data_IF_049524474916
#
_entry.id   IF_049524474916
#
_cell.length_a   1.000
_cell.length_b   1.000
_cell.length_c   1.000
_cell.angle_alpha   90.00
_cell.angle_beta   90.00
_cell.angle_gamma   90.00
#
_symmetry.space_group_name_H-M   'P 1'
#
loop_
_entity.id
_entity.type
_entity.pdbx_description
1 polymer ?
#
# COMPACT_ATOMS: atom_id res chain seq x y z
N UNK A 1 31.51 -4.06 33.14
CA UNK A 1 30.66 -5.03 32.88
C UNK A 1 29.71 -4.72 34.26
N UNK A 2 28.54 -4.84 33.86
CA UNK A 2 27.89 -4.96 35.10
C UNK A 2 27.46 -6.67 35.70
N UNK A 3 27.40 -6.25 36.84
CA UNK A 3 27.11 -7.92 37.84
C UNK A 3 25.92 -8.74 37.32
N UNK A 4 24.80 -7.68 37.52
CA UNK A 4 23.52 -7.90 37.28
C UNK A 4 23.14 -8.68 36.27
N UNK A 5 24.19 -8.95 35.04
CA UNK A 5 24.22 -10.21 33.88
C UNK A 5 24.33 -11.20 34.16
N UNK A 6 25.34 -11.31 35.14
CA UNK A 6 26.19 -12.81 36.04
C UNK A 6 25.26 -13.06 36.42
N UNK A 7 24.43 -12.67 37.60
CA UNK A 7 23.26 -13.11 38.59
C UNK A 7 21.87 -13.58 38.19
N UNK A 8 21.49 -13.18 37.10
CA UNK A 8 20.32 -13.67 36.41
C UNK A 8 20.27 -13.67 35.17
N UNK A 9 20.69 -15.01 34.32
CA UNK A 9 20.81 -15.17 33.51
C UNK A 9 19.34 -15.48 32.46
N UNK A 10 18.51 -15.42 33.57
CA UNK A 10 16.76 -15.67 32.59
C UNK A 10 16.38 -13.82 32.54
N UNK A 11 16.50 -12.88 33.02
CA UNK A 11 16.90 -11.59 32.70
C UNK A 11 17.22 -11.06 31.21
N UNK A 12 18.73 -11.86 31.06
CA UNK A 12 19.45 -11.87 29.80
C UNK A 12 18.37 -12.28 28.42
N UNK A 13 17.95 -13.50 28.95
CA UNK A 13 17.21 -14.23 27.52
C UNK A 13 16.10 -13.15 27.89
N UNK A 14 15.63 -12.76 28.87
CA UNK A 14 13.99 -12.23 28.72
C UNK A 14 14.27 -10.78 28.08
N UNK A 15 15.40 -9.99 28.39
CA UNK A 15 15.94 -8.88 27.85
C UNK A 15 15.94 -9.31 26.21
N UNK A 16 16.87 -10.00 25.60
CA UNK A 16 17.19 -10.02 24.11
C UNK A 16 15.63 -10.92 23.35
N UNK A 17 14.93 -11.55 24.02
CA UNK A 17 13.71 -11.90 23.22
C UNK A 17 12.37 -10.66 23.58
N UNK A 18 13.05 -10.21 24.23
CA UNK A 18 12.01 -8.56 24.48
C UNK A 18 12.75 -7.73 23.64
N UNK A 19 13.28 -7.46 23.11
CA UNK A 19 14.45 -6.31 22.12
C UNK A 19 13.55 -7.42 20.62
N UNK A 20 14.00 -8.84 20.28
CA UNK A 20 13.83 -9.57 19.43
C UNK A 20 12.31 -9.33 19.03
N UNK A 21 11.35 -9.27 20.36
CA UNK A 21 9.91 -9.42 20.02
C UNK A 21 9.36 -8.09 19.20
N UNK A 22 9.89 -6.79 20.22
CA UNK A 22 9.82 -5.41 19.94
C UNK A 22 10.10 -5.25 18.40
N UNK A 23 11.09 -5.37 17.73
CA UNK A 23 11.51 -5.33 16.89
C UNK A 23 10.65 -5.63 15.92
N UNK A 24 10.11 -7.55 15.55
CA UNK A 24 9.65 -7.92 15.38
C UNK A 24 8.02 -7.58 14.79
N UNK A 25 7.70 -7.12 15.83
CA UNK A 25 6.25 -6.35 15.91
C UNK A 25 6.43 -5.10 15.07
N UNK A 26 7.37 -3.99 15.15
CA UNK A 26 7.67 -2.71 14.29
C UNK A 26 7.85 -3.19 13.50
N UNK A 27 8.31 -4.13 12.72
CA UNK A 27 8.90 -4.52 11.23
C UNK A 27 7.42 -4.41 10.54
N UNK A 28 6.87 -5.56 11.07
CA UNK A 28 5.17 -5.44 10.67
C UNK A 28 4.75 -4.97 10.68
N UNK A 29 4.17 -4.06 11.84
CA UNK A 29 3.44 -2.77 11.86
C UNK A 29 4.19 -2.19 11.08
N UNK A 30 4.97 -1.18 10.59
CA UNK A 30 5.92 -0.01 10.06
C UNK A 30 5.49 -0.84 8.44
N UNK A 31 6.16 -2.39 8.19
CA UNK A 31 5.72 -2.90 6.41
C UNK A 31 4.11 -2.98 6.08
N UNK A 32 3.16 -3.02 6.87
CA UNK A 32 2.40 -3.06 6.42
C UNK A 32 1.64 -1.90 6.52
N UNK A 33 1.77 -0.94 7.59
CA UNK A 33 1.24 0.49 7.09
C UNK A 33 1.91 1.57 5.65
N UNK A 34 2.82 1.21 5.38
CA UNK A 34 3.29 1.52 4.23
C UNK A 34 2.44 1.08 3.18
N UNK A 35 2.12 0.62 3.17
CA UNK A 35 1.32 -0.12 1.80
C UNK A 35 -0.04 0.31 0.96
N UNK A 36 -0.37 1.43 2.78
CA UNK A 36 -1.72 1.38 2.06
C UNK A 36 -2.12 3.24 1.63
N UNK A 37 -0.67 3.39 0.78
CA UNK A 37 -0.95 4.68 0.12
C UNK A 37 -0.54 4.59 -1.38
N UNK A 38 -1.03 3.38 -2.09
CA UNK A 38 -1.10 3.61 -3.90
C UNK A 38 -2.56 4.22 -3.57
N UNK A 39 -2.84 5.84 -3.93
CA UNK A 39 -4.08 6.13 -5.02
C UNK A 39 -4.27 5.65 -6.15
N UNK A 40 -5.36 5.03 -6.18
CA UNK A 40 -5.36 4.39 -8.05
C UNK A 40 -5.46 5.83 -8.70
N UNK A 41 -4.47 5.09 -9.72
CA UNK A 41 -3.62 5.74 -11.20
C UNK A 41 -5.36 7.04 -11.26
N UNK A 42 -5.39 8.11 -10.96
CA UNK A 42 -7.12 8.60 -10.75
C UNK A 42 -7.14 8.68 -12.74
N UNK A 43 -8.31 7.28 -12.54
CA UNK A 43 -9.21 7.39 -13.65
C UNK A 43 -8.84 8.24 -14.47
N UNK A 44 -8.69 7.58 -15.99
CA UNK A 44 -7.86 7.88 -17.07
C UNK A 44 -8.35 8.59 -17.96
N UNK A 45 -7.87 9.97 -18.46
CA UNK A 45 -8.50 11.01 -18.66
C UNK A 45 -9.55 11.01 -19.92
N UNK A 46 -10.77 11.69 -19.40
CA UNK A 46 -11.77 11.40 -20.46
C UNK A 46 -11.72 11.65 -21.69
N UNK A 47 -10.86 12.09 -21.53
CA UNK A 47 -10.34 12.43 -23.44
C UNK A 47 -10.43 11.48 -24.24
N UNK A 48 -10.79 10.17 -24.11
CA UNK A 48 -10.34 9.31 -25.53
C UNK A 48 -10.85 10.05 -26.32
N UNK A 49 -10.31 10.29 -27.64
CA UNK A 49 -10.99 10.45 -28.93
C UNK A 49 -11.90 9.55 -29.83
N UNK A 50 -12.00 8.39 -28.84
CA UNK A 50 -13.08 7.54 -29.44
C UNK A 50 -14.02 7.63 -29.70
N UNK A 51 -14.85 8.69 -28.79
CA UNK A 51 -16.22 8.85 -28.58
C UNK A 51 -16.75 10.22 -29.27
N UNK A 52 -15.69 10.79 -30.23
CA UNK A 52 -15.80 11.92 -31.33
C UNK A 52 -16.13 11.62 -32.51
N UNK A 53 -15.87 10.53 -32.59
CA UNK A 53 -16.50 9.72 -34.27
C UNK A 53 -17.69 9.18 -33.83
N UNK A 54 -18.31 9.12 -33.15
CA UNK A 54 -19.63 8.39 -32.68
C UNK A 54 -20.76 9.34 -33.02
N UNK A 55 -20.39 10.69 -32.33
CA UNK A 55 -21.33 12.06 -33.13
C UNK A 55 -21.39 12.55 -34.54
N UNK A 56 -20.48 12.03 -35.29
CA UNK A 56 -20.20 11.91 -36.86
C UNK A 56 -21.13 10.89 -37.54
N UNK A 57 -21.38 9.81 -36.37
CA UNK A 57 -22.16 8.93 -37.43
C UNK A 57 -23.14 8.71 -37.82
N UNK A 58 -24.43 9.26 -36.47
CA UNK A 58 -25.73 10.04 -36.41
C UNK A 58 -26.41 11.31 -36.99
N UNK A 59 -25.52 11.63 -37.29
CA UNK A 59 -25.58 12.59 -38.65
C UNK A 59 -25.84 12.62 -39.95
N UNK A 60 -25.58 11.74 -40.29
CA UNK A 60 -25.24 11.31 -41.81
C UNK A 60 -26.41 10.03 -42.27
N UNK A 61 -27.57 9.68 -41.47
CA UNK A 61 -28.65 8.63 -42.15
C UNK A 61 -29.34 10.08 -42.72
N UNK A 62 -29.69 9.88 -43.76
CA UNK A 62 -31.42 10.34 -44.38
C UNK A 62 -32.41 9.62 -44.21
N UNK A 63 -33.06 10.11 -43.16
CA UNK A 63 -34.45 9.40 -42.72
C UNK A 63 -35.17 9.27 -44.33
N UNK A 64 -35.21 8.97 -44.82
CA UNK A 64 -35.87 8.91 -46.48
C UNK A 64 -37.19 8.66 -46.07
N UNK A 65 -38.24 9.23 -46.58
CA UNK A 65 -39.71 9.50 -46.70
C UNK A 65 -40.64 8.36 -48.05
#
# INVERSE_FOLDING_TARGET
MSQFFEDHPALLLAAEAGVALFLLIFIVVWTMSTARKHPRPTRAPKDHASRATDASKDADTPSNG
#
